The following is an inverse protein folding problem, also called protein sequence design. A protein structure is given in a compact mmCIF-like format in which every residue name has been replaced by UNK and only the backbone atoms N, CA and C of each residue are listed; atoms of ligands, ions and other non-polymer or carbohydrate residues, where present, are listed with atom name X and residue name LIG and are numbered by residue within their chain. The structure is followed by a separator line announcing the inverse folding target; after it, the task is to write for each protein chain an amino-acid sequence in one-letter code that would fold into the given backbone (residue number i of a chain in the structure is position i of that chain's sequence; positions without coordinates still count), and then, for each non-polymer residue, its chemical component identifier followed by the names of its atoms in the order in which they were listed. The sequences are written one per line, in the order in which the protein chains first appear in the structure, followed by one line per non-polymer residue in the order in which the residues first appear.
data_IF_001664214587
#
_entry.id   IF_001664214587
#
_cell.length_a   1.000
_cell.length_b   1.000
_cell.length_c   1.000
_cell.angle_alpha   90.00
_cell.angle_beta   90.00
_cell.angle_gamma   90.00
#
_symmetry.space_group_name_H-M   'P 1'
#
loop_
_entity.id
_entity.type
_entity.pdbx_description
1 polymer ?
#
# COMPACT_ATOMS: atom_id res chain seq x y z
N UNK A 1 -8.71 7.23 -33.59
CA UNK A 1 -7.53 7.69 -32.62
C UNK A 1 -7.87 6.72 -31.59
N UNK A 2 -7.97 4.97 -31.93
CA UNK A 2 -9.22 4.09 -30.94
C UNK A 2 -8.07 3.09 -30.48
N UNK A 3 -7.14 3.10 -30.69
CA UNK A 3 -5.91 1.81 -30.18
C UNK A 3 -5.52 2.37 -28.78
N UNK A 4 -5.81 3.56 -27.79
CA UNK A 4 -4.66 4.21 -26.93
C UNK A 4 -5.45 4.19 -25.79
N UNK A 5 -7.05 3.28 -25.75
CA UNK A 5 -7.38 3.35 -24.57
C UNK A 5 -7.56 2.46 -24.21
N UNK A 6 -7.09 0.86 -24.42
CA UNK A 6 -7.08 -0.60 -23.69
C UNK A 6 -5.65 -0.44 -23.20
N UNK A 7 -4.68 0.48 -23.73
CA UNK A 7 -3.31 0.50 -23.48
C UNK A 7 -3.19 1.38 -21.94
N UNK A 8 -3.89 2.34 -22.29
CA UNK A 8 -3.94 3.03 -21.32
C UNK A 8 -4.72 2.04 -20.18
N UNK A 9 -5.73 1.96 -20.35
CA UNK A 9 -6.36 0.81 -18.75
C UNK A 9 -5.06 -0.47 -17.94
N UNK A 10 -4.66 -1.02 -19.30
CA UNK A 10 -3.69 -1.95 -18.44
C UNK A 10 -2.48 -1.10 -18.18
N UNK A 11 -1.73 -0.04 -18.71
CA UNK A 11 -0.95 0.72 -17.49
C UNK A 11 -1.85 0.80 -16.45
N UNK A 12 -3.10 1.64 -16.38
CA UNK A 12 -3.53 2.48 -15.28
C UNK A 12 -3.42 0.88 -13.79
N UNK A 13 -4.05 -0.24 -14.40
CA UNK A 13 -3.80 -1.71 -13.32
C UNK A 13 -2.77 -2.08 -13.48
N UNK A 14 -1.65 -1.73 -13.80
CA UNK A 14 -0.29 -1.91 -13.66
C UNK A 14 0.70 -1.06 -12.67
N UNK A 15 0.12 -0.30 -12.44
CA UNK A 15 0.44 1.17 -11.91
C UNK A 15 -0.19 1.13 -10.36
N UNK A 16 -1.42 0.59 -10.39
CA UNK A 16 -2.28 0.47 -9.32
C UNK A 16 -1.68 -0.83 -8.82
N UNK A 17 -1.13 -2.16 -9.44
CA UNK A 17 -0.18 -3.41 -8.97
C UNK A 17 1.11 -2.79 -8.05
N UNK A 18 1.38 -2.00 -8.50
CA UNK A 18 2.84 -1.73 -8.18
C UNK A 18 2.68 -0.46 -6.51
N UNK A 19 1.95 0.43 -6.69
CA UNK A 19 1.21 1.15 -6.10
C UNK A 19 1.18 0.88 -4.29
N UNK A 20 -0.11 -0.64 -5.01
CA UNK A 20 -0.88 -1.08 -3.80
C UNK A 20 0.17 -2.00 -2.85
N UNK A 21 1.39 -2.65 -3.70
CA UNK A 21 2.42 -3.62 -3.46
C UNK A 21 3.63 -2.32 -1.90
N UNK A 22 3.64 -1.34 -3.08
CA UNK A 22 4.53 -0.54 -2.15
C UNK A 22 4.33 0.12 -0.83
N UNK A 23 2.72 0.14 -0.54
CA UNK A 23 1.57 0.80 0.49
C UNK A 23 2.20 -0.70 1.48
N UNK A 24 1.92 -1.97 0.73
CA UNK A 24 1.70 -2.84 1.72
C UNK A 24 3.94 -3.14 2.27
N UNK A 25 4.67 -2.83 1.09
CA UNK A 25 5.68 -3.13 1.71
C UNK A 25 6.09 -1.98 3.01
N UNK A 26 5.09 -0.94 3.09
CA UNK A 26 5.55 0.56 4.22
C UNK A 26 5.31 -0.35 5.47
N UNK A 27 3.97 -0.66 5.43
CA UNK A 27 2.52 -1.02 6.22
C UNK A 27 3.78 -1.95 7.48
N UNK A 28 3.78 -3.16 6.38
CA UNK A 28 5.00 -4.39 6.89
C UNK A 28 6.23 -3.98 7.58
N UNK A 29 6.64 -3.13 7.38
CA UNK A 29 7.98 -2.65 7.71
C UNK A 29 7.47 -2.02 9.28
N UNK A 30 6.28 -1.62 9.37
CA UNK A 30 6.57 -0.61 11.05
C UNK A 30 6.19 -1.72 11.85
N UNK A 31 7.11 -0.96 13.02
CA UNK A 31 7.36 -0.81 14.06
C UNK A 31 5.82 -1.11 15.62
N UNK A 32 5.36 -1.93 15.65
CA UNK A 32 4.85 -2.10 17.25
C UNK A 32 5.70 -1.59 18.06
N UNK A 33 5.99 -0.29 19.05
CA UNK A 33 6.84 -0.61 20.25
C UNK A 33 5.92 -1.04 21.82
N UNK A 34 6.63 -1.96 22.24
CA UNK A 34 6.08 -2.24 23.62
C UNK A 34 6.95 -2.19 24.77
N UNK A 35 6.60 -1.18 25.46
CA UNK A 35 7.69 -0.49 26.93
C UNK A 35 7.66 -1.29 27.86
N UNK A 36 8.83 -2.37 28.18
CA UNK A 36 9.16 -3.20 29.46
C UNK A 36 8.81 -2.71 30.28
N UNK A 37 9.83 -1.48 30.70
CA UNK A 37 10.59 -0.91 32.00
C UNK A 37 11.06 0.24 31.20
N UNK A 38 10.61 1.31 32.61
CA UNK A 38 10.81 2.63 32.62
C UNK A 38 11.35 3.06 34.21
N UNK A 39 11.91 4.45 33.17
CA UNK A 39 12.70 4.95 34.88
C UNK A 39 11.66 5.09 36.61
N UNK A 40 10.24 5.02 35.97
CA UNK A 40 9.26 5.43 37.60
C UNK A 40 8.88 3.77 37.51
N UNK A 41 9.01 2.85 36.52
CA UNK A 41 8.35 1.70 36.57
C UNK A 41 9.17 0.44 35.94
N UNK A 42 9.57 -0.32 37.18
CA UNK A 42 10.43 -1.29 36.97
C UNK A 42 9.85 -2.52 37.28
N UNK A 43 9.95 -3.11 36.43
CA UNK A 43 9.25 -5.09 37.24
C UNK A 43 10.66 -5.86 36.62
N UNK A 44 11.17 -6.73 37.84
CA UNK A 44 12.06 -7.53 37.10
C UNK A 44 11.88 -8.94 35.73
N UNK A 45 10.46 -9.25 36.66
CA UNK A 45 10.02 -9.89 35.47
C UNK A 45 8.17 -9.36 34.81
N UNK A 46 8.79 -9.43 33.54
CA UNK A 46 7.57 -9.04 32.62
C UNK A 46 7.14 -9.74 31.98
N UNK A 47 5.98 -10.40 31.82
CA UNK A 47 5.16 -11.52 30.72
C UNK A 47 4.97 -10.53 29.74
N UNK A 48 4.79 -10.86 28.66
CA UNK A 48 4.87 -10.54 27.04
C UNK A 48 3.60 -11.84 26.34
N UNK A 49 2.14 -11.14 25.84
CA UNK A 49 1.96 -11.89 25.10
C UNK A 49 2.27 -11.79 23.69
N UNK A 50 2.44 -12.14 22.58
CA UNK A 50 2.91 -11.75 21.51
C UNK A 50 2.03 -12.62 20.55
N UNK A 51 1.13 -11.96 19.91
CA UNK A 51 -0.26 -12.40 19.40
C UNK A 51 -0.02 -12.92 17.74
N UNK A 52 -0.54 -13.80 17.48
CA UNK A 52 -0.59 -14.00 16.15
C UNK A 52 -1.55 -13.07 15.34
N UNK A 53 -0.32 -12.63 14.05
CA UNK A 53 -1.25 -11.58 12.78
C UNK A 53 -1.85 -12.74 11.73
N UNK A 54 -2.88 -12.30 11.57
CA UNK A 54 -4.61 -13.10 10.66
C UNK A 54 -4.16 -14.58 10.71
N UNK A 55 -4.15 -15.42 12.26
CA UNK A 55 -4.01 -16.71 12.78
C UNK A 55 -2.18 -17.26 11.83
N UNK A 56 -1.63 -16.52 11.46
CA UNK A 56 -0.69 -16.74 11.43
C UNK A 56 0.58 -17.54 12.57
N UNK A 57 1.31 -18.88 12.48
CA UNK A 57 2.47 -18.97 13.43
C UNK A 57 3.96 -18.24 13.04
N UNK A 58 3.91 -17.86 11.79
CA UNK A 58 5.18 -17.20 11.85
C UNK A 58 5.72 -16.73 12.37
N UNK A 59 7.18 -16.38 12.60
CA UNK A 59 7.75 -15.83 13.60
C UNK A 59 7.83 -14.17 13.41
N UNK A 60 7.82 -13.44 14.68
CA UNK A 60 8.13 -11.88 14.31
C UNK A 60 8.77 -11.33 14.30
N UNK A 61 9.66 -10.67 13.39
CA UNK A 61 10.51 -10.04 14.17
C UNK A 61 10.70 -8.91 15.58
N UNK A 62 11.36 -9.16 15.97
CA UNK A 62 11.81 -8.15 17.27
C UNK A 62 13.23 -7.82 17.58
N UNK A 63 12.97 -6.64 18.31
CA UNK A 63 13.95 -5.82 18.39
C UNK A 63 14.19 -5.58 19.94
N UNK A 64 15.25 -5.60 20.77
CA UNK A 64 15.10 -5.70 22.79
C UNK A 64 16.26 -4.50 22.49
N UNK A 65 15.43 -3.00 22.78
CA UNK A 65 16.86 -2.10 23.24
C UNK A 65 16.21 -1.68 24.33
N UNK A 66 17.69 -1.84 25.19
CA UNK A 66 17.64 -1.48 26.88
C UNK A 66 18.79 -0.47 26.99
N UNK A 67 18.61 0.45 28.16
CA UNK A 67 19.19 1.30 28.83
C UNK A 67 19.11 1.33 29.99
N UNK A 68 20.53 1.01 30.96
CA UNK A 68 20.86 1.34 32.16
C UNK A 68 21.41 2.58 32.77
N UNK A 69 20.90 3.34 33.55
CA UNK A 69 21.18 4.50 34.09
C UNK A 69 21.41 4.58 35.58
N UNK A 70 22.84 5.09 36.03
CA UNK A 70 23.24 4.86 37.51
C UNK A 70 22.36 6.19 38.15
N UNK A 71 21.91 6.05 39.01
CA UNK A 71 21.35 7.18 40.40
C UNK A 71 22.69 7.11 41.43
N UNK A 72 23.35 6.29 41.50
CA UNK A 72 23.49 6.11 42.69
C UNK A 72 24.82 5.29 43.12
N UNK A 73 25.47 4.35 41.98
CA UNK A 73 26.35 4.00 41.79
C UNK A 73 27.20 3.95 40.99
N UNK A 74 28.48 3.57 41.52
CA UNK A 74 29.71 3.94 40.27
C UNK A 74 29.77 2.44 39.66
N UNK A 75 29.42 1.42 39.88
CA UNK A 75 29.36 -0.16 39.33
C UNK A 75 27.77 -1.03 39.64
N UNK A 76 27.62 -1.72 38.95
CA UNK A 76 26.14 -2.42 39.40
C UNK A 76 26.97 -3.85 38.08
N UNK A 77 26.22 -4.85 38.50
CA UNK A 77 25.88 -6.04 38.14
C UNK A 77 24.52 -6.46 37.48
N UNK A 78 24.31 -6.54 35.98
CA UNK A 78 23.34 -6.49 35.49
C UNK A 78 23.08 -7.75 34.23
N UNK A 79 21.54 -8.25 33.93
CA UNK A 79 21.34 -9.17 33.31
C UNK A 79 19.82 -8.77 32.68
N UNK A 80 19.90 -9.87 31.62
CA UNK A 80 18.57 -9.88 30.67
C UNK A 80 18.25 -10.97 29.94
N UNK A 81 17.06 -11.45 30.05
CA UNK A 81 17.34 -12.79 30.08
C UNK A 81 15.19 -12.73 29.33
N UNK A 82 15.55 -13.18 28.01
CA UNK A 82 13.73 -13.65 27.10
C UNK A 82 13.60 -14.42 27.37
N UNK A 83 12.86 -15.55 27.33
CA UNK A 83 12.53 -16.85 28.23
C UNK A 83 10.79 -17.11 27.35
N UNK A 84 10.59 -17.83 26.71
CA UNK A 84 9.70 -18.52 25.99
C UNK A 84 9.03 -19.41 27.22
N UNK A 85 7.70 -19.11 27.41
CA UNK A 85 6.70 -19.71 28.07
C UNK A 85 7.11 -20.41 29.45
N UNK A 86 8.22 -19.38 29.93
CA UNK A 86 9.36 -19.32 30.99
C UNK A 86 10.11 -20.92 31.18
N UNK A 87 10.29 -21.03 30.02
CA UNK A 87 11.35 -22.50 30.11
C UNK A 87 12.47 -22.29 29.24
N UNK A 88 12.28 -21.60 28.07
CA UNK A 88 13.37 -21.99 26.77
C UNK A 88 13.82 -20.45 26.38
N UNK A 89 14.96 -20.00 27.05
CA UNK A 89 16.05 -18.91 26.86
C UNK A 89 16.11 -18.80 25.62
N UNK A 90 15.25 -17.80 24.75
CA UNK A 90 15.56 -17.31 23.61
C UNK A 90 17.01 -15.81 23.38
N UNK A 91 16.95 -15.48 23.89
CA UNK A 91 18.44 -14.45 24.56
C UNK A 91 18.73 -14.42 26.48
N UNK A 92 20.18 -13.97 26.20
CA UNK A 92 20.64 -14.28 27.53
C UNK A 92 21.65 -12.94 26.97
N UNK A 93 21.54 -11.78 28.11
CA UNK A 93 22.75 -11.25 28.61
C UNK A 93 23.63 -10.62 29.09
N UNK A 94 24.45 -10.98 30.13
CA UNK A 94 24.78 -9.87 31.51
C UNK A 94 26.22 -9.75 31.76
N UNK A 95 26.38 -8.61 32.22
CA UNK A 95 27.65 -7.40 31.94
C UNK A 95 27.43 -7.00 33.34
N UNK A 96 28.40 -5.73 33.54
CA UNK A 96 28.71 -4.89 34.41
C UNK A 96 27.96 -3.39 33.42
N UNK A 97 27.00 -2.52 35.02
CA UNK A 97 26.81 -0.88 34.21
C UNK A 97 28.01 -0.18 33.40
N UNK A 98 29.17 -0.64 33.52
CA UNK A 98 30.05 0.04 32.53
C UNK A 98 30.23 -0.38 31.13
N UNK A 99 29.75 -1.48 31.07
CA UNK A 99 29.18 -2.28 29.55
C UNK A 99 28.57 -1.66 28.53
N UNK A 100 28.72 -1.47 27.61
CA UNK A 100 27.59 -1.58 26.28
C UNK A 100 26.84 -2.63 26.20
N UNK A 101 25.27 -1.73 26.47
CA UNK A 101 24.71 -3.29 26.07
C UNK A 101 24.31 -3.06 24.65
N UNK A 102 24.27 -4.38 24.72
CA UNK A 102 23.71 -4.73 23.14
C UNK A 102 22.69 -5.06 22.85
N UNK A 103 22.32 -4.15 21.52
CA UNK A 103 20.99 -4.39 21.38
C UNK A 103 21.08 -5.98 20.59
N UNK A 104 19.66 -6.05 21.25
CA UNK A 104 19.19 -7.43 20.80
C UNK A 104 18.15 -7.56 19.35
N UNK A 105 18.34 -8.20 18.29
CA UNK A 105 17.54 -8.11 17.42
C UNK A 105 17.47 -10.01 17.09
N UNK A 106 16.48 -10.37 16.46
CA UNK A 106 15.90 -11.74 16.65
C UNK A 106 13.91 -11.66 16.08
N UNK A 107 13.50 -13.59 16.20
CA UNK A 107 12.14 -13.34 15.60
C UNK A 107 11.73 -14.14 16.61
N UNK A 108 10.42 -13.70 17.28
CA UNK A 108 9.74 -14.41 18.20
C UNK A 108 8.01 -15.04 17.69
N UNK A 109 7.82 -16.61 17.62
CA UNK A 109 6.91 -16.91 17.10
C UNK A 109 5.92 -16.42 18.91
N UNK A 110 4.46 -16.67 17.53
CA UNK A 110 3.33 -15.81 18.34
C UNK A 110 3.50 -17.23 19.94
N UNK A 111 3.10 -16.82 20.98
CA UNK A 111 2.97 -17.10 21.91
C UNK A 111 3.65 -16.17 23.43
N UNK A 112 3.61 -16.67 24.69
CA UNK A 112 3.82 -15.85 25.98
C UNK A 112 5.49 -16.55 26.14
N UNK A 113 6.11 -15.14 26.45
CA UNK A 113 7.12 -14.55 26.92
C UNK A 113 6.92 -14.16 28.29
N UNK A 114 8.48 -14.16 29.10
CA UNK A 114 8.86 -13.44 29.62
C UNK A 114 10.25 -12.97 29.92
N UNK A 115 10.13 -11.35 29.67
CA UNK A 115 11.38 -10.57 30.28
C UNK A 115 11.70 -10.98 31.46
N UNK A 116 13.20 -10.93 31.89
CA UNK A 116 13.32 -11.02 33.09
C UNK A 116 14.50 -10.14 32.84
N UNK A 117 15.18 -9.22 33.84
CA UNK A 117 15.52 -8.16 34.17
C UNK A 117 16.36 -7.83 35.51
N UNK A 118 17.38 -8.49 35.75
CA UNK A 118 18.16 -8.13 36.80
C UNK A 118 19.27 -6.69 37.15
N UNK A 119 18.63 -6.27 38.32
CA UNK A 119 19.33 -4.91 38.01
C UNK A 119 19.19 -4.76 39.68
N UNK A 120 21.06 -4.18 40.22
CA UNK A 120 21.54 -3.78 41.23
C UNK A 120 20.62 -2.64 41.76
N UNK A 121 20.58 -2.65 43.02
CA UNK A 121 19.87 -1.13 43.70
C UNK A 121 20.65 0.33 43.60
N UNK A 122 19.83 1.15 42.78
CA UNK A 122 21.31 2.24 42.40
C UNK A 122 21.01 2.80 40.96
N UNK A 123 20.40 1.97 39.92
CA UNK A 123 20.20 1.94 38.63
C UNK A 123 18.64 1.85 38.32
N UNK A 124 18.56 2.63 37.17
CA UNK A 124 17.46 2.34 36.67
C UNK A 124 17.39 1.79 34.79
N UNK A 125 16.38 1.34 35.02
CA UNK A 125 16.56 0.71 33.74
C UNK A 125 15.36 1.50 32.33
N UNK A 126 15.52 1.33 31.47
CA UNK A 126 14.34 1.95 30.35
C UNK A 126 14.66 0.33 29.22
N UNK A 127 13.68 -0.48 28.79
CA UNK A 127 13.59 -1.71 27.98
C UNK A 127 12.19 -1.14 27.19
N UNK A 128 12.79 -1.36 25.77
CA UNK A 128 11.61 -1.43 24.79
C UNK A 128 11.63 -2.69 23.80
N UNK A 129 10.81 -3.33 23.65
CA UNK A 129 10.76 -4.31 22.72
C UNK A 129 9.84 -3.96 21.41
N UNK A 130 10.57 -3.70 20.09
CA UNK A 130 10.31 -3.72 19.10
C UNK A 130 9.62 -4.41 18.12
N UNK A 131 8.03 -4.94 17.97
CA UNK A 131 7.73 -6.12 17.31
C UNK A 131 7.40 -5.33 15.62
N UNK A 132 8.09 -6.35 14.64
CA UNK A 132 7.35 -5.58 13.57
C UNK A 132 6.16 -7.12 12.93
N UNK A 133 4.97 -6.73 13.34
CA UNK A 133 4.16 -7.96 13.19
C UNK A 133 3.32 -8.40 11.63
N UNK A 134 3.54 -7.38 10.80
CA UNK A 134 3.58 -7.60 9.28
C UNK A 134 4.34 -7.94 8.35
N UNK A 135 5.26 -7.89 8.86
CA UNK A 135 6.88 -8.48 8.51
C UNK A 135 6.52 -9.65 8.28
N UNK A 136 5.91 -10.61 9.25
CA UNK A 136 5.87 -12.26 8.85
C UNK A 136 4.92 -12.63 8.08
N UNK A 137 4.07 -11.48 7.95
CA UNK A 137 2.97 -11.96 7.03
C UNK A 137 3.08 -11.34 5.41
N UNK A 138 4.22 -10.50 5.06
CA UNK A 138 4.65 -9.69 4.25
C UNK A 138 4.17 -9.58 3.11
N UNK A 139 5.17 -11.55 2.65
CA UNK A 139 4.86 -12.31 1.37
C UNK A 139 3.61 -12.49 1.41
N UNK A 140 2.25 -12.96 1.91
CA UNK A 140 0.85 -13.53 1.82
C UNK A 140 0.10 -12.19 1.24
N UNK A 141 0.61 -11.25 2.05
CA UNK A 141 -0.30 -10.05 1.95
C UNK A 141 0.19 -9.14 0.33
N UNK A 142 0.84 -9.80 0.44
CA UNK A 142 1.28 -9.29 -1.28
C UNK A 142 0.58 -9.94 -2.26
N UNK A 143 0.62 -11.50 -2.29
CA UNK A 143 -0.47 -12.20 -3.14
C UNK A 143 -1.81 -12.14 -3.01
N UNK A 144 -2.54 -11.61 -1.54
CA UNK A 144 -3.53 -11.41 -1.64
C UNK A 144 -3.94 -10.20 -2.31
N UNK A 145 -3.26 -8.79 -1.86
CA UNK A 145 -3.81 -7.80 -2.54
C UNK A 145 -3.84 -7.52 -3.84
N UNK A 146 -2.33 -8.52 -4.53
CA UNK A 146 -2.50 -8.50 -6.15
C UNK A 146 -3.66 -9.49 -6.58
N UNK A 147 -3.78 -10.22 -5.59
CA UNK A 147 -5.41 -11.14 -6.08
C UNK A 147 -6.54 -10.56 -6.55
N UNK A 148 -6.85 -9.79 -5.10
CA UNK A 148 -7.59 -8.95 -4.93
C UNK A 148 -7.79 -7.87 -5.83
N UNK A 149 -7.06 -7.03 -6.90
CA UNK A 149 -6.61 -6.08 -7.24
C UNK A 149 -7.28 -6.55 -8.61
N UNK A 150 -6.56 -7.49 -9.23
CA UNK A 150 -7.08 -8.52 -10.26
C UNK A 150 -8.42 -8.72 -10.56
N UNK A 151 -8.80 -9.35 -9.37
CA UNK A 151 -10.12 -9.58 -9.17
C UNK A 151 -11.03 -8.39 -9.41
N UNK A 152 -10.84 -7.53 -8.71
CA UNK A 152 -11.45 -6.31 -9.12
C UNK A 152 -11.29 -5.56 -10.04
N UNK A 153 -9.91 -5.33 -11.37
CA UNK A 153 -9.99 -5.29 -12.49
C UNK A 153 -11.06 -6.24 -13.32
N UNK A 154 -11.54 -7.82 -13.24
CA UNK A 154 -12.31 -8.51 -14.03
C UNK A 154 -13.40 -7.85 -13.43
N UNK A 155 -14.00 -7.93 -12.15
CA UNK A 155 -15.09 -7.62 -11.53
C UNK A 155 -15.65 -5.83 -12.51
N UNK A 156 -14.76 -5.01 -12.38
CA UNK A 156 -15.29 -3.67 -13.26
C UNK A 156 -15.06 -4.23 -14.46
N UNK A 157 -14.80 -5.34 -15.65
CA UNK A 157 -14.95 -5.08 -16.82
C UNK A 157 -16.46 -6.07 -17.07
N UNK A 158 -16.70 -6.98 -16.26
CA UNK A 158 -17.91 -7.68 -15.85
C UNK A 158 -18.81 -6.56 -15.62
N UNK A 159 -19.04 -5.39 -14.91
CA UNK A 159 -19.84 -4.82 -14.78
C UNK A 159 -19.94 -3.49 -15.62
N UNK A 160 -19.77 -3.23 -16.31
CA UNK A 160 -19.48 -2.70 -17.38
C UNK A 160 -19.84 -3.40 -18.48
N UNK A 161 -19.56 -4.24 -18.78
CA UNK A 161 -20.38 -5.45 -20.10
C UNK A 161 -21.93 -5.70 -19.53
N UNK A 162 -22.28 -6.00 -18.31
CA UNK A 162 -23.75 -6.00 -17.74
C UNK A 162 -24.31 -4.59 -18.42
N UNK A 163 -23.63 -3.07 -17.97
CA UNK A 163 -24.76 -2.11 -18.23
C UNK A 163 -24.69 -2.16 -19.52
N UNK A 164 -23.84 -2.35 -20.38
CA UNK A 164 -23.67 -1.99 -22.02
C UNK A 164 -24.90 -3.07 -22.31
N UNK A 165 -25.49 -4.02 -21.44
CA UNK A 165 -25.98 -4.67 -22.35
C UNK A 165 -28.04 -4.25 -21.63
N UNK A 166 -27.64 -3.19 -21.01
CA UNK A 166 -29.01 -2.69 -20.67
C UNK A 166 -29.73 -1.58 -21.63
N UNK A 167 -30.57 -2.34 -22.15
CA UNK A 167 -31.02 -1.34 -23.49
C UNK A 167 -31.30 0.12 -23.00
N UNK A 168 -31.17 1.07 -24.07
CA UNK A 168 -30.66 2.45 -23.90
C UNK A 168 -31.91 2.91 -24.49
N UNK A 169 -33.42 3.56 -23.48
CA UNK A 169 -34.06 3.76 -23.71
C UNK A 169 -34.42 4.78 -25.23
N UNK A 170 -33.47 5.54 -25.48
CA UNK A 170 -32.92 6.25 -26.29
C UNK A 170 -32.70 6.23 -27.65
N UNK A 171 -32.24 4.74 -27.85
CA UNK A 171 -31.83 4.03 -28.94
C UNK A 171 -33.04 4.34 -30.51
N UNK A 172 -34.21 4.79 -30.41
CA UNK A 172 -35.10 4.45 -30.75
C UNK A 172 -35.37 6.17 -31.83
N UNK A 173 -34.31 6.90 -31.64
CA UNK A 173 -34.41 7.92 -32.72
C UNK A 173 -33.42 7.72 -33.56
N UNK A 174 -33.62 7.11 -34.73
CA UNK A 174 -32.78 7.08 -36.32
C UNK A 174 -32.79 8.41 -36.38
N UNK A 175 -31.58 8.60 -36.60
CA UNK A 175 -31.49 10.04 -37.16
C UNK A 175 -31.49 9.64 -38.45
N UNK A 176 -32.85 10.21 -38.87
CA UNK A 176 -33.07 10.25 -40.35
C UNK A 176 -32.48 10.95 -41.74
N UNK A 177 -31.36 10.22 -41.40
CA UNK A 177 -30.13 10.65 -43.20
C UNK A 177 -31.30 10.58 -44.42
N UNK A 178 -31.55 12.11 -44.04
CA UNK A 178 -31.87 13.09 -44.87
C UNK A 178 -30.89 12.83 -46.71
N UNK A 179 -32.14 11.85 -47.58
CA UNK A 179 -31.14 11.99 -49.21
C UNK A 179 -30.22 12.63 -49.60
N UNK A 180 -30.06 14.05 -49.17
CA UNK A 180 -29.96 14.97 -50.16
C UNK A 180 -28.71 15.77 -49.10
N UNK A 181 -27.39 15.74 -49.02
CA UNK A 181 -26.72 16.77 -48.98
C UNK A 181 -26.01 17.42 -49.89
N UNK A 182 -26.82 18.45 -50.14
CA UNK A 182 -26.19 19.52 -51.33
C UNK A 182 -24.93 19.57 -51.34
N UNK A 183 -23.99 19.52 -52.77
CA UNK A 183 -22.96 19.75 -52.97
C UNK A 183 -22.38 21.03 -52.77
N UNK A 184 -21.76 21.87 -51.84
CA UNK A 184 -21.24 23.37 -51.57
C UNK A 184 -20.70 22.71 -53.20
N UNK A 185 -21.59 23.83 -53.51
CA UNK A 185 -20.87 24.65 -55.12
C UNK A 185 -19.59 25.73 -54.53
N UNK A 186 -18.68 25.23 -54.75
CA UNK A 186 -17.81 26.25 -54.85
C UNK A 186 -17.82 27.36 -55.77
N UNK A 187 -18.17 28.83 -54.87
CA UNK A 187 -18.20 29.91 -56.08
C UNK A 187 -16.55 30.46 -56.20
N UNK A 188 -16.21 29.88 -57.26
CA UNK A 188 -14.53 30.50 -57.78
C UNK A 188 -15.18 31.60 -58.50
N UNK A 189 -15.00 32.57 -57.89
CA UNK A 189 -14.75 34.00 -58.57
C UNK A 189 -14.15 34.21 -59.78
N UNK A 190 -14.88 34.21 -60.86
CA UNK A 190 -13.97 34.80 -61.73
C UNK A 190 -14.84 34.80 -63.22
N UNK A 191 -15.87 35.96 -63.21
CA UNK A 191 -16.68 36.38 -63.51
C UNK A 191 -15.93 36.40 -65.34
N UNK A 192 -16.39 35.58 -66.11
CA UNK A 192 -16.15 35.27 -67.41
C UNK A 192 -17.16 36.56 -68.43
N UNK A 193 -16.36 37.31 -68.71
CA UNK A 193 -17.19 38.66 -69.25
C UNK A 193 -18.17 37.75 -70.46
N UNK A 194 -19.40 37.96 -70.17
CA UNK A 194 -20.08 37.89 -71.25
C UNK A 194 -20.72 38.92 -72.48
N UNK A 195 -20.00 38.71 -73.58
CA UNK A 195 -20.57 39.69 -74.85
C UNK A 195 -21.86 40.16 -74.85
N UNK A 196 -22.02 41.35 -75.10
CA UNK A 196 -23.50 41.91 -74.95
C UNK A 196 -24.42 41.43 -75.95
N UNK A 197 -23.95 40.58 -77.42
CA UNK A 197 -24.66 40.04 -78.31
C UNK A 197 -24.68 38.98 -77.81
N UNK A 198 -24.22 38.36 -77.19
CA UNK A 198 -24.49 36.43 -76.68
C UNK A 198 -25.46 36.45 -75.55
N UNK A 199 -26.67 36.95 -75.24
CA UNK A 199 -27.75 37.46 -74.08
C UNK A 199 -29.15 36.15 -74.49
N UNK A 200 -29.21 35.01 -74.31
CA UNK A 200 -30.01 34.01 -74.90
C UNK A 200 -31.49 34.89 -74.18
N UNK A 201 -31.94 36.06 -74.09
CA UNK A 201 -33.04 36.61 -73.95
C UNK A 201 -32.62 37.98 -74.60
N UNK A 202 -33.41 37.51 -76.47
CA UNK A 202 -33.88 38.62 -77.25
C UNK A 202 -35.33 39.32 -76.25
N UNK A 203 -35.44 40.34 -76.25
CA UNK A 203 -36.71 41.11 -76.47
C UNK A 203 -37.75 41.10 -77.81
N UNK A 204 -39.16 40.73 -78.07
CA UNK A 204 -39.64 40.29 -79.72
C UNK A 204 -39.68 41.88 -80.46
N UNK A 205 -39.08 41.85 -81.25
CA UNK A 205 -39.46 42.80 -82.11
C UNK A 205 -41.21 43.54 -82.11
N UNK A 206 -41.47 44.52 -82.09
CA UNK A 206 -43.01 45.27 -82.55
C UNK A 206 -42.82 45.27 -83.79
#
# INVERSE_FOLDING_TARGET
MEGRRPLQNFLLWVVAVVLINAIWVNVANQSAPNELNSTNQYQPHREIEISSVFGSSSAIPAKLITVFESTSVDNANLSITIKKDNRTAVYSWSGALTDEVPTWSGELAPGSYTVETVVDEGVTVQQQLNLKPFAAVQTVGHVVLTLLLVALAWGEQGVRALYARRPNPDSGKAVEKTPFKSKKFALEEDPVAWDEHDSPWRDPLR
#
